data_IF_708051783146
#
_entry.id   IF_708051783146
#
_cell.length_a   1.000
_cell.length_b   1.000
_cell.length_c   1.000
_cell.angle_alpha   90.00
_cell.angle_beta   90.00
_cell.angle_gamma   90.00
#
_symmetry.space_group_name_H-M   'P 1'
#
loop_
_entity.id
_entity.type
_entity.pdbx_description
1 polymer ?
#
# COMPACT_ATOMS: atom_id res chain seq x y z
N UNK A 1 8.55 2.57 -6.85
CA UNK A 1 10.34 2.19 -6.68
C UNK A 1 11.30 3.05 -6.19
N UNK A 2 11.15 4.74 -6.67
CA UNK A 2 12.52 5.21 -5.91
C UNK A 2 12.02 5.44 -4.93
N UNK A 3 10.95 5.59 -3.95
CA UNK A 3 11.26 5.65 -2.29
C UNK A 3 11.96 4.54 -1.81
N UNK A 4 11.30 3.28 -2.22
CA UNK A 4 12.26 2.19 -1.60
C UNK A 4 13.45 2.25 -1.92
N UNK A 5 14.07 2.74 -3.06
CA UNK A 5 15.29 2.65 -3.24
C UNK A 5 16.11 3.69 -2.38
N UNK A 6 15.43 4.82 -2.24
CA UNK A 6 16.09 5.74 -1.20
C UNK A 6 16.14 5.23 0.33
N UNK A 7 15.08 5.08 0.34
CA UNK A 7 15.09 4.45 2.08
C UNK A 7 16.11 2.99 1.93
N UNK A 8 16.11 2.16 1.18
CA UNK A 8 17.09 0.86 1.15
C UNK A 8 18.62 0.93 1.27
N UNK A 9 19.02 2.52 0.27
CA UNK A 9 20.17 3.20 0.67
C UNK A 9 20.20 3.57 2.13
N UNK A 10 19.44 4.09 2.56
CA UNK A 10 19.64 5.41 3.94
C UNK A 10 19.66 4.16 5.06
N UNK A 11 19.30 3.27 5.03
CA UNK A 11 19.09 1.66 5.69
C UNK A 11 20.63 0.84 5.35
N UNK A 12 21.31 0.67 4.23
CA UNK A 12 22.63 0.27 4.40
C UNK A 12 23.31 0.98 4.62
N UNK A 13 23.55 2.24 4.99
CA UNK A 13 24.05 3.38 5.78
C UNK A 13 24.25 2.95 7.06
N UNK A 14 23.03 2.96 7.64
CA UNK A 14 22.36 3.28 9.10
C UNK A 14 23.60 1.74 9.58
N UNK A 15 22.97 0.51 8.99
CA UNK A 15 23.89 -0.53 9.47
C UNK A 15 24.28 -1.41 9.01
N UNK A 16 25.44 -0.54 8.31
CA UNK A 16 27.00 -1.23 7.57
C UNK A 16 26.83 -2.11 6.54
N UNK A 17 25.70 -2.29 5.68
CA UNK A 17 25.83 -3.68 5.05
C UNK A 17 24.66 -4.06 4.11
N UNK A 18 24.47 -4.26 3.03
CA UNK A 18 22.93 -4.49 2.17
C UNK A 18 21.99 -5.31 3.54
N UNK A 19 21.27 -4.54 3.55
CA UNK A 19 19.62 -5.08 4.35
C UNK A 19 18.94 -6.12 3.11
N UNK A 20 18.60 -7.65 3.33
CA UNK A 20 17.61 -8.35 2.78
C UNK A 20 16.57 -8.85 3.70
N UNK A 21 15.10 -8.46 3.69
CA UNK A 21 13.74 -8.62 4.29
C UNK A 21 14.12 -9.98 4.41
N UNK A 22 13.59 -10.54 5.47
CA UNK A 22 13.25 -11.86 5.88
C UNK A 22 12.22 -11.92 5.24
N UNK A 23 11.07 -11.61 4.37
CA UNK A 23 10.37 -11.65 3.87
C UNK A 23 10.61 -11.99 2.53
N UNK A 24 11.86 -11.19 2.06
CA UNK A 24 12.03 -11.39 0.60
C UNK A 24 12.71 -12.61 0.61
N UNK A 25 13.65 -13.18 1.34
CA UNK A 25 14.59 -13.90 1.59
C UNK A 25 13.39 -15.40 1.50
N UNK A 26 12.53 -14.99 2.78
CA UNK A 26 11.41 -16.74 2.38
C UNK A 26 10.60 -16.73 1.26
N UNK A 27 9.72 -15.77 0.25
CA UNK A 27 9.58 -15.77 -1.09
C UNK A 27 10.30 -16.35 -2.02
N UNK A 28 11.82 -15.86 -2.34
CA UNK A 28 12.79 -16.03 -2.72
C UNK A 28 12.94 -17.74 -2.90
N UNK A 29 13.16 -18.71 -1.90
CA UNK A 29 13.12 -20.27 -1.44
C UNK A 29 12.27 -20.58 -1.59
N UNK A 30 10.88 -20.00 -1.18
CA UNK A 30 9.74 -20.98 -1.85
C UNK A 30 9.49 -20.91 -3.36
N UNK A 31 9.99 -19.87 -3.94
CA UNK A 31 9.79 -19.63 -5.44
C UNK A 31 10.96 -20.51 -6.25
N UNK A 32 12.06 -20.73 -5.87
CA UNK A 32 13.33 -21.72 -6.41
C UNK A 32 12.87 -23.33 -6.00
N UNK A 33 11.55 -23.58 -5.23
CA UNK A 33 11.03 -24.89 -4.67
C UNK A 33 9.80 -25.15 -6.10
N UNK A 34 8.94 -23.57 -6.20
CA UNK A 34 7.49 -23.89 -7.03
C UNK A 34 7.88 -22.23 -7.90
N UNK A 35 8.25 -22.53 -9.03
CA UNK A 35 8.09 -21.13 -9.63
C UNK A 35 7.31 -20.27 -9.86
N UNK A 36 5.70 -21.34 -10.23
CA UNK A 36 4.49 -20.28 -9.94
C UNK A 36 4.32 -19.82 -9.01
N UNK A 37 4.64 -20.37 -7.90
CA UNK A 37 4.50 -19.61 -7.19
C UNK A 37 4.69 -17.90 -6.67
N UNK A 38 5.32 -17.48 -7.63
CA UNK A 38 5.60 -16.44 -8.15
C UNK A 38 4.61 -15.27 -8.58
N UNK A 39 3.53 -16.34 -9.45
CA UNK A 39 2.57 -15.98 -10.08
C UNK A 39 1.66 -15.22 -9.30
N UNK A 40 0.89 -16.12 -8.33
CA UNK A 40 0.21 -15.96 -7.28
C UNK A 40 0.61 -15.08 -6.48
N UNK A 41 1.48 -14.85 -6.07
CA UNK A 41 1.97 -13.69 -4.73
C UNK A 41 2.06 -12.42 -5.78
N UNK A 42 2.42 -12.13 -6.69
CA UNK A 42 2.36 -11.07 -7.80
C UNK A 42 1.35 -10.68 -8.18
N UNK A 43 0.23 -11.37 -7.99
CA UNK A 43 -1.03 -11.06 -8.31
C UNK A 43 -1.97 -10.93 -6.93
N UNK A 44 -1.98 -12.05 -6.69
CA UNK A 44 -3.07 -11.82 -5.10
C UNK A 44 -2.42 -11.17 -3.83
N UNK A 45 -0.86 -10.82 -3.37
CA UNK A 45 -0.59 -9.90 -2.72
C UNK A 45 -1.35 -8.89 -3.10
N UNK A 46 -1.15 -8.11 -4.56
CA UNK A 46 -1.43 -6.60 -4.62
C UNK A 46 -2.88 -6.72 -4.45
N UNK A 47 -3.55 -7.35 -4.81
CA UNK A 47 -4.80 -7.53 -4.53
C UNK A 47 -5.79 -7.75 -3.41
N UNK A 48 -5.17 -8.42 -2.11
CA UNK A 48 -5.10 -8.65 -1.09
C UNK A 48 -4.89 -7.28 -0.38
N UNK A 49 -3.64 -6.85 -1.03
CA UNK A 49 -3.22 -5.31 -0.27
C UNK A 49 -4.05 -4.30 -0.32
N UNK A 50 -4.67 -3.83 -1.85
CA UNK A 50 -5.46 -2.94 -1.95
C UNK A 50 -6.78 -3.36 -1.28
N UNK A 51 -6.90 -4.64 -1.34
CA UNK A 51 -8.82 -4.63 -0.45
C UNK A 51 -8.57 -4.53 1.06
N UNK A 52 -7.61 -5.17 1.64
CA UNK A 52 -7.34 -5.10 3.19
C UNK A 52 -7.49 -3.64 3.32
N UNK A 53 -6.16 -3.18 3.31
CA UNK A 53 -5.22 -1.56 3.40
C UNK A 53 -6.02 -0.59 3.09
N UNK A 54 -6.73 -0.50 1.70
CA UNK A 54 -7.11 0.79 0.94
C UNK A 54 -8.38 0.82 1.05
N UNK A 55 -9.22 -0.60 0.65
CA UNK A 55 -10.81 -0.58 0.86
C UNK A 55 -10.92 -0.77 1.91
N UNK A 56 -10.82 -1.32 2.48
CA UNK A 56 -11.60 -2.40 4.36
C UNK A 56 -11.11 -0.60 5.28
N UNK A 57 -9.41 -0.71 5.31
CA UNK A 57 -9.22 0.14 6.39
C UNK A 57 -9.04 1.01 6.63
N UNK A 58 -8.37 1.87 5.40
CA UNK A 58 -8.09 3.23 4.98
C UNK A 58 -9.94 4.06 4.54
N UNK A 59 -10.26 2.84 3.68
CA UNK A 59 -11.37 4.23 3.26
C UNK A 59 -12.83 4.30 4.30
N UNK A 60 -12.97 2.71 5.39
CA UNK A 60 -13.86 2.83 6.35
C UNK A 60 -13.26 3.86 7.72
N UNK A 61 -12.27 4.26 7.62
CA UNK A 61 -11.45 4.73 8.74
C UNK A 61 -11.43 6.19 8.30
N UNK A 62 -11.26 6.67 6.92
CA UNK A 62 -11.85 7.83 6.48
C UNK A 62 -13.17 7.98 6.20
N UNK A 63 -13.42 7.54 5.77
CA UNK A 63 -15.34 7.85 5.95
C UNK A 63 -16.10 7.74 7.57
N UNK A 64 -15.76 7.24 8.50
CA UNK A 64 -15.80 7.44 9.54
C UNK A 64 -15.59 8.44 10.37
N UNK A 65 -14.63 9.52 9.91
CA UNK A 65 -14.31 10.66 10.59
C UNK A 65 -14.61 11.74 10.27
N UNK A 66 -16.42 12.28 10.48
CA UNK A 66 -16.60 13.12 10.12
C UNK A 66 -16.17 14.51 10.53
N UNK A 67 -15.53 15.08 9.36
CA UNK A 67 -14.86 16.29 10.01
C UNK A 67 -14.12 17.24 8.85
N UNK A 68 -12.63 17.68 8.72
CA UNK A 68 -11.93 18.47 8.20
C UNK A 68 -11.20 16.76 7.49
N UNK A 69 -11.68 16.84 6.07
CA UNK A 69 -11.10 15.73 4.91
C UNK A 69 -9.60 15.91 4.75
N UNK A 70 -9.31 16.51 5.37
CA UNK A 70 -7.04 16.52 5.51
C UNK A 70 -7.08 15.73 6.58
N UNK A 71 -7.56 16.44 7.41
CA UNK A 71 -7.28 15.69 9.07
C UNK A 71 -7.48 14.15 9.27
N UNK A 72 -8.79 13.72 8.52
CA UNK A 72 -9.22 12.36 8.04
C UNK A 72 -7.88 11.80 7.18
N UNK A 73 -7.96 12.39 6.10
CA UNK A 73 -6.41 11.51 5.08
C UNK A 73 -5.51 11.61 5.81
N UNK A 74 -4.80 12.36 6.64
CA UNK A 74 -3.91 12.18 7.48
C UNK A 74 -3.88 11.15 8.71
N UNK A 75 -4.87 10.91 9.35
CA UNK A 75 -5.30 9.59 10.49
C UNK A 75 -5.22 8.47 9.52
N UNK A 76 -6.00 8.75 8.34
CA UNK A 76 -6.65 7.36 7.97
C UNK A 76 -5.39 6.53 6.81
N UNK A 77 -4.43 7.47 6.56
CA UNK A 77 -3.15 6.89 5.58
C UNK A 77 -2.13 6.74 7.03
N UNK A 78 -1.80 7.39 7.97
CA UNK A 78 -0.61 7.40 9.11
C UNK A 78 -1.54 5.58 9.50
N UNK A 79 -2.62 5.43 9.88
CA UNK A 79 -3.35 4.44 10.65
C UNK A 79 -3.13 3.69 10.11
N UNK A 80 -3.55 3.54 8.48
CA UNK A 80 -3.42 1.99 7.94
C UNK A 80 -2.24 1.81 6.95
N UNK A 81 -1.07 2.76 7.06
CA UNK A 81 0.04 2.54 6.95
C UNK A 81 1.04 1.59 7.89
N UNK A 82 0.68 1.96 9.02
CA UNK A 82 1.27 1.72 10.26
C UNK A 82 0.51 0.03 10.27
N UNK A 83 -0.55 -0.10 10.26
CA UNK A 83 -0.72 -1.40 10.29
C UNK A 83 -0.35 -2.44 9.13
N UNK A 84 -0.06 -1.58 7.88
CA UNK A 84 0.31 -2.20 6.55
C UNK A 84 2.00 -2.93 6.82
N UNK A 85 2.75 -1.56 7.60
CA UNK A 85 3.96 -1.84 7.79
C UNK A 85 4.43 -3.06 9.08
N UNK A 86 3.30 -2.75 10.42
CA UNK A 86 3.69 -4.02 11.08
C UNK A 86 3.36 -5.11 10.53
N UNK A 87 2.39 -5.36 9.47
CA UNK A 87 2.03 -6.91 9.34
C UNK A 87 2.90 -7.60 8.73
N UNK A 88 3.46 -7.01 8.02
CA UNK A 88 5.23 -7.64 7.49
C UNK A 88 6.10 -8.42 8.19
N UNK A 89 6.13 -8.01 9.72
CA UNK A 89 6.54 -8.67 10.42
C UNK A 89 8.23 -8.30 10.51
N UNK A 90 8.32 -7.14 9.87
CA UNK A 90 10.17 -7.44 9.71
C UNK A 90 10.11 -5.34 10.15
N UNK A 91 10.71 -5.57 11.14
CA UNK A 91 10.68 -4.27 12.09
C UNK A 91 11.88 -3.70 11.56
N UNK A 92 12.52 -3.42 10.79
CA UNK A 92 14.07 -3.42 10.34
C UNK A 92 13.94 -2.29 9.05
N UNK A 93 12.52 -2.82 8.33
CA UNK A 93 12.18 -2.06 6.68
C UNK A 93 10.51 -1.64 7.05
N UNK A 94 10.16 -1.52 8.45
CA UNK A 94 9.24 -0.48 8.93
C UNK A 94 8.74 1.35 8.14
N UNK A 95 10.21 1.47 8.13
CA UNK A 95 10.08 2.87 7.17
C UNK A 95 9.87 2.58 5.88
N UNK A 96 10.40 1.47 4.90
CA UNK A 96 9.91 1.13 3.63
C UNK A 96 8.65 1.01 3.86
N UNK A 97 7.79 -0.11 4.66
CA UNK A 97 6.61 -0.55 4.34
C UNK A 97 5.82 0.52 4.58
N UNK A 98 6.36 1.33 6.08
CA UNK A 98 5.39 2.19 6.19
C UNK A 98 5.12 3.30 5.08
N UNK A 99 6.20 3.74 4.43
CA UNK A 99 6.27 4.98 3.22
C UNK A 99 5.23 4.83 2.13
N UNK A 100 5.66 3.11 1.86
CA UNK A 100 4.63 2.85 0.50
C UNK A 100 3.20 2.91 1.36
N UNK A 101 3.17 2.24 1.80
CA UNK A 101 1.83 2.55 2.60
C UNK A 101 1.02 3.96 2.35
N UNK A 102 1.94 4.78 2.96
CA UNK A 102 1.42 6.19 2.37
C UNK A 102 1.62 6.70 1.12
N UNK A 103 2.26 6.07 0.38
CA UNK A 103 2.32 6.15 -1.08
C UNK A 103 0.85 5.37 -1.92
N UNK A 104 0.88 4.13 -1.40
CA UNK A 104 -0.59 4.11 -1.73
C UNK A 104 -1.33 4.58 -1.35
N UNK A 105 -2.00 4.91 -0.67
CA UNK A 105 -3.19 5.69 -0.05
C UNK A 105 -3.43 7.03 -0.81
N UNK A 106 -1.90 7.97 -0.61
CA UNK A 106 -2.26 8.81 -2.13
C UNK A 106 -2.54 8.58 -3.45
N UNK A 107 -1.75 7.10 -3.90
CA UNK A 107 -2.09 7.19 -5.62
C UNK A 107 -3.72 6.65 -5.17
N UNK A 108 -4.27 5.78 -4.36
CA UNK A 108 -6.18 5.20 -3.93
C UNK A 108 -6.46 6.23 -4.24
N UNK A 109 -6.39 7.53 -3.38
CA UNK A 109 -7.08 8.64 -3.69
C UNK A 109 -7.17 9.35 -4.63
N UNK A 110 -5.98 9.58 -5.39
CA UNK A 110 -5.48 10.47 -6.39
C UNK A 110 -6.37 9.40 -7.45
N UNK A 111 -6.61 8.63 -8.36
CA UNK A 111 -7.04 7.55 -8.74
C UNK A 111 -8.34 7.70 -8.57
N UNK A 112 -9.46 7.68 -7.63
CA UNK A 112 -10.38 8.08 -7.46
C UNK A 112 -11.02 9.47 -7.45
N UNK A 113 -10.13 10.52 -7.29
CA UNK A 113 -10.54 11.89 -7.63
C UNK A 113 -10.33 11.83 -9.61
N UNK A 114 -9.45 11.05 -10.09
CA UNK A 114 -8.87 11.42 -11.85
C UNK A 114 -10.39 10.53 -11.88
N UNK A 115 -11.21 8.89 -11.61
CA UNK A 115 -11.92 8.97 -11.98
C UNK A 115 -13.24 9.34 -11.92
N UNK A 116 -13.46 10.20 -10.67
CA UNK A 116 -14.59 11.37 -10.77
C UNK A 116 -14.17 12.48 -11.69
N UNK A 117 -13.89 12.78 -12.13
CA UNK A 117 -13.28 13.87 -12.68
C UNK A 117 -14.33 13.86 -13.94
N UNK A 118 -14.78 15.16 -14.42
CA UNK A 118 -15.74 15.13 -15.98
C UNK A 118 -14.62 14.79 -17.17
N UNK A 119 -13.58 14.11 -17.05
CA UNK A 119 -12.46 13.90 -18.02
C UNK A 119 -12.73 13.17 -18.65
N UNK A 120 -13.81 11.68 -17.50
CA UNK A 120 -13.55 10.31 -17.66
C UNK A 120 -14.93 9.84 -18.41
N UNK A 121 -14.80 8.97 -19.55
CA UNK A 121 -16.37 8.64 -20.05
C UNK A 121 -17.35 8.19 -18.67
N UNK A 122 -18.85 7.93 -19.08
CA UNK A 122 -19.40 8.01 -17.90
C UNK A 122 -19.56 5.85 -17.19
N UNK A 123 -19.54 5.22 -18.04
CA UNK A 123 -18.76 4.06 -17.92
C UNK A 123 -17.78 3.37 -16.45
N UNK A 124 -16.75 4.07 -16.54
CA UNK A 124 -16.12 4.62 -15.92
C UNK A 124 -15.81 4.90 -14.57
N UNK A 125 -17.00 5.86 -14.40
CA UNK A 125 -17.64 6.47 -13.14
C UNK A 125 -18.49 5.77 -12.74
N UNK A 126 -19.20 4.95 -13.50
CA UNK A 126 -20.09 3.54 -12.87
C UNK A 126 -19.16 2.79 -11.89
N UNK A 127 -18.17 2.60 -12.65
CA UNK A 127 -16.62 1.03 -11.98
C UNK A 127 -16.37 1.86 -10.81
N UNK A 128 -15.89 3.42 -10.57
CA UNK A 128 -15.78 4.04 -9.61
C UNK A 128 -16.44 4.28 -8.27
N UNK A 129 -17.60 3.58 -8.46
CA UNK A 129 -19.24 4.50 -7.80
C UNK A 129 -19.40 2.66 -6.59
N UNK A 130 -18.70 1.34 -7.57
CA UNK A 130 -18.81 0.14 -6.47
C UNK A 130 -17.33 -0.17 -5.53
N UNK A 131 -16.62 0.97 -5.61
CA UNK A 131 -15.92 1.23 -4.70
C UNK A 131 -16.40 2.14 -3.28
N UNK A 132 -17.02 1.82 -2.89
CA UNK A 132 -17.59 3.08 -1.94
C UNK A 132 -16.84 3.86 -0.87
N UNK A 133 -17.02 4.69 -1.22
CA UNK A 133 -17.09 6.00 0.18
C UNK A 133 -18.26 6.64 0.31
N UNK A 134 -19.21 6.50 0.63
CA UNK A 134 -20.52 7.21 1.38
C UNK A 134 -20.19 7.08 2.76
#
# INVERSE_FOLDING_TARGET
>A
MIYQMVVSIVLTQIYGGQQVSPNTEKLIIIARKIPIFIFFVSIIGPLLEEYVFRKVIFGELFNAIKGNRIVAFIIATTVSSLIFALAHNDFKFIPVYFGMGVIFSLAYVWDKTACCSNYYPYVTKRICRYIPIT
#
